data_IF_920149032357
#
_entry.id   IF_920149032357
#
_cell.length_a   1.000
_cell.length_b   1.000
_cell.length_c   1.000
_cell.angle_alpha   90.00
_cell.angle_beta   90.00
_cell.angle_gamma   90.00
#
_symmetry.space_group_name_H-M   'P 1'
#
loop_
_entity.id
_entity.type
_entity.pdbx_description
1 polymer ?
#
# COMPACT_ATOMS: atom_id res chain seq x y z
N UNK A 1 -18.75 28.85 -27.09
CA UNK A 1 -18.73 27.08 -27.30
C UNK A 1 -17.88 26.64 -26.57
N UNK A 2 -18.12 26.19 -25.38
CA UNK A 2 -17.65 26.02 -23.94
C UNK A 2 -16.35 25.29 -23.80
N UNK A 3 -15.41 25.44 -23.19
CA UNK A 3 -14.37 24.87 -22.83
C UNK A 3 -14.41 23.67 -21.77
N UNK A 4 -13.72 22.66 -22.27
CA UNK A 4 -14.20 20.94 -21.16
C UNK A 4 -12.96 21.60 -20.29
N UNK A 5 -13.52 21.53 -18.92
CA UNK A 5 -12.85 21.40 -17.99
C UNK A 5 -12.90 20.22 -17.33
N UNK A 6 -11.39 19.69 -17.28
CA UNK A 6 -10.95 18.65 -16.92
C UNK A 6 -11.46 18.43 -15.57
N UNK A 7 -12.02 17.63 -15.28
CA UNK A 7 -12.60 16.66 -13.85
C UNK A 7 -11.41 17.13 -12.92
N UNK A 8 -10.74 18.09 -12.62
CA UNK A 8 -9.58 17.68 -11.33
C UNK A 8 -10.45 16.78 -10.38
N UNK A 9 -9.99 15.50 -10.16
CA UNK A 9 -9.90 14.33 -9.46
C UNK A 9 -9.00 15.13 -7.46
N UNK A 10 -8.20 15.94 -7.59
CA UNK A 10 -7.65 16.53 -6.96
C UNK A 10 -8.22 17.02 -5.59
N UNK A 11 -9.27 16.96 -5.76
CA UNK A 11 -10.22 18.00 -4.60
C UNK A 11 -10.93 17.13 -3.81
N UNK A 12 -11.32 15.99 -4.07
CA UNK A 12 -12.25 14.74 -3.05
C UNK A 12 -11.37 14.31 -1.92
N UNK A 13 -10.02 13.78 -2.42
CA UNK A 13 -9.69 13.34 -1.63
C UNK A 13 -8.96 13.20 -0.68
N UNK A 14 -8.64 14.91 -0.10
CA UNK A 14 -7.89 15.51 0.78
C UNK A 14 -8.65 15.81 1.52
N UNK A 15 -9.59 15.28 2.12
CA UNK A 15 -10.11 16.12 3.02
C UNK A 15 -9.59 15.22 4.62
N UNK A 16 -9.07 16.26 5.49
CA UNK A 16 -8.06 16.01 6.79
C UNK A 16 -8.65 15.26 7.62
N UNK A 17 -9.90 15.40 8.22
CA UNK A 17 -11.17 14.61 8.88
C UNK A 17 -11.08 13.32 8.85
N UNK A 18 -11.25 12.66 7.13
CA UNK A 18 -12.07 11.37 6.77
C UNK A 18 -10.92 10.29 6.38
N UNK A 19 -11.11 9.07 6.92
CA UNK A 19 -10.42 7.75 6.50
C UNK A 19 -10.41 7.71 5.00
N UNK A 20 -8.83 7.44 4.80
CA UNK A 20 -8.09 7.66 3.43
C UNK A 20 -7.77 6.16 2.94
N UNK A 21 -8.00 5.61 1.58
CA UNK A 21 -7.85 4.88 1.85
C UNK A 21 -6.78 4.74 0.32
N UNK A 22 -5.81 3.40 0.06
CA UNK A 22 -4.83 3.70 -0.77
C UNK A 22 -4.68 2.14 -1.26
N UNK A 23 -4.64 1.54 -2.68
CA UNK A 23 -4.91 0.36 -2.68
C UNK A 23 -2.85 0.36 -3.39
N UNK A 24 -2.60 -0.69 -2.80
CA UNK A 24 -0.83 -1.34 -2.97
C UNK A 24 -0.92 -2.37 -3.92
N UNK A 25 -0.58 -2.06 -5.19
CA UNK A 25 -0.56 -3.20 -5.64
C UNK A 25 0.90 -3.71 -6.20
N UNK A 26 1.25 -5.21 -6.23
CA UNK A 26 2.38 -6.04 -6.49
C UNK A 26 2.11 -6.64 -7.63
N UNK A 27 2.99 -6.64 -8.60
CA UNK A 27 3.52 -7.14 -9.51
C UNK A 27 4.84 -8.18 -9.30
N UNK A 28 4.55 -9.55 -9.05
CA UNK A 28 6.36 -10.20 -8.90
C UNK A 28 7.08 -11.23 -9.88
N UNK A 29 7.95 -11.09 -10.16
CA UNK A 29 8.64 -12.30 -11.43
C UNK A 29 7.86 -13.81 -10.96
N UNK A 30 7.54 -14.10 -12.02
CA UNK A 30 6.86 -15.43 -11.91
C UNK A 30 8.06 -16.16 -11.08
N UNK A 31 7.49 -17.19 -10.57
CA UNK A 31 8.06 -18.26 -9.65
C UNK A 31 8.61 -17.41 -8.09
N UNK A 32 8.63 -16.25 -7.64
CA UNK A 32 8.52 -15.62 -6.46
C UNK A 32 7.41 -15.03 -5.88
N UNK A 33 6.34 -15.34 -6.26
CA UNK A 33 5.34 -14.69 -5.12
C UNK A 33 5.18 -15.67 -3.78
N UNK A 34 5.70 -16.63 -3.22
CA UNK A 34 6.30 -17.43 -2.26
C UNK A 34 7.01 -16.69 -1.59
N UNK A 35 8.39 -16.02 -2.21
CA UNK A 35 9.61 -15.85 -1.76
C UNK A 35 9.05 -14.25 -0.96
N UNK A 36 8.09 -13.17 -1.85
CA UNK A 36 7.79 -11.69 -1.88
C UNK A 36 7.00 -11.81 -0.88
N UNK A 37 5.70 -12.67 -0.78
CA UNK A 37 5.35 -13.00 0.57
C UNK A 37 5.61 -12.76 1.89
N UNK A 38 6.67 -13.83 1.76
CA UNK A 38 7.03 -14.73 2.93
C UNK A 38 7.69 -13.34 3.63
N UNK A 39 8.84 -12.99 2.93
CA UNK A 39 9.29 -11.44 3.14
C UNK A 39 8.68 -10.35 3.47
N UNK A 40 7.66 -10.00 2.55
CA UNK A 40 6.48 -9.25 3.45
C UNK A 40 5.86 -9.45 4.98
N UNK A 41 5.73 -10.54 4.75
CA UNK A 41 5.32 -11.35 6.45
C UNK A 41 6.09 -11.06 7.07
N UNK A 42 7.21 -11.41 6.54
CA UNK A 42 8.41 -11.28 7.85
C UNK A 42 8.97 -9.97 8.12
N UNK A 43 9.29 -8.90 7.61
CA UNK A 43 9.67 -7.36 7.59
C UNK A 43 8.44 -6.48 7.75
N UNK A 44 7.72 -6.20 6.65
CA UNK A 44 7.10 -5.02 6.22
C UNK A 44 5.76 -5.35 6.71
N UNK A 45 4.94 -6.21 6.67
CA UNK A 45 4.00 -6.32 7.64
C UNK A 45 3.98 -6.20 9.30
N UNK A 46 5.17 -6.26 10.02
CA UNK A 46 5.26 -6.39 11.52
C UNK A 46 5.06 -4.39 11.06
N UNK A 47 5.98 -3.76 10.69
CA UNK A 47 5.80 -2.50 10.80
C UNK A 47 4.62 -1.61 9.78
N UNK A 48 3.85 -2.15 9.65
CA UNK A 48 2.20 -1.91 9.09
C UNK A 48 1.28 -2.53 10.59
N UNK A 49 1.50 -2.90 10.98
CA UNK A 49 0.81 -4.12 12.61
C UNK A 49 1.33 -2.59 13.66
N UNK A 50 2.67 -2.10 14.04
CA UNK A 50 2.98 -1.13 14.40
C UNK A 50 2.25 0.06 14.03
N UNK A 51 2.20 0.30 13.24
CA UNK A 51 0.96 1.28 12.49
C UNK A 51 -0.16 1.73 12.49
N UNK A 52 -0.92 0.71 12.68
CA UNK A 52 -2.07 0.31 13.31
C UNK A 52 -2.10 0.32 14.86
N UNK A 53 -1.11 -0.20 15.45
CA UNK A 53 -1.50 0.35 17.04
C UNK A 53 -0.78 1.35 17.48
N UNK A 54 -0.76 2.25 15.98
CA UNK A 54 -0.72 3.76 16.79
C UNK A 54 -1.91 4.56 16.12
N UNK A 55 -2.68 3.74 15.58
CA UNK A 55 -3.90 4.34 14.91
C UNK A 55 -3.70 5.12 13.87
N UNK A 56 -2.49 4.98 13.25
CA UNK A 56 -2.68 5.42 12.06
C UNK A 56 -2.84 4.87 10.72
N UNK A 57 -3.17 4.14 10.63
CA UNK A 57 -3.87 2.85 9.81
C UNK A 57 -5.09 2.08 10.67
N UNK A 58 -6.13 2.53 9.79
CA UNK A 58 -7.46 2.29 10.95
C UNK A 58 -7.92 1.00 10.28
N UNK A 59 -7.72 0.49 8.92
CA UNK A 59 -8.03 -0.76 8.41
C UNK A 59 -7.10 -1.35 7.43
N UNK A 60 -6.90 -2.71 7.30
CA UNK A 60 -5.83 -2.94 6.55
C UNK A 60 -6.19 -4.88 6.18
N UNK A 61 -6.47 -4.32 4.69
CA UNK A 61 -6.48 -6.00 3.98
C UNK A 61 -5.73 -6.37 2.67
N UNK A 62 -5.26 -7.94 2.56
CA UNK A 62 -4.37 -8.40 1.67
C UNK A 62 -5.40 -9.36 0.74
N UNK A 63 -5.27 -9.47 -0.20
CA UNK A 63 -6.21 -9.96 -1.35
C UNK A 63 -4.79 -9.91 -2.26
N UNK A 64 -5.03 -11.45 -3.21
CA UNK A 64 -4.64 -12.43 -4.41
C UNK A 64 -6.08 -12.23 -5.40
N UNK A 65 -5.67 -12.24 -6.79
CA UNK A 65 -6.46 -12.89 -7.75
C UNK A 65 -6.98 -14.29 -8.05
N UNK A 66 -7.68 -14.74 -7.80
CA UNK A 66 -8.02 -16.19 -7.66
C UNK A 66 -7.83 -16.78 -9.04
N UNK A 67 -7.81 -16.08 -9.57
CA UNK A 67 -7.79 -16.23 -11.43
C UNK A 67 -6.71 -15.29 -12.13
N UNK A 68 -5.46 -16.24 -12.91
CA UNK A 68 -4.72 -15.17 -13.75
C UNK A 68 -5.46 -14.51 -14.33
N UNK A 69 -4.79 -13.14 -14.20
CA UNK A 69 -5.55 -12.00 -15.53
C UNK A 69 -4.39 -12.74 -16.43
N UNK A 70 -4.82 -11.84 -18.18
CA UNK A 70 -3.45 -11.70 -18.63
C UNK A 70 -2.49 -10.47 -18.16
N UNK A 71 -1.24 -10.92 -19.04
CA UNK A 71 0.14 -10.51 -18.33
C UNK A 71 -0.07 -8.90 -18.42
N UNK A 72 -0.54 -7.84 -19.18
CA UNK A 72 -0.56 -6.52 -18.90
C UNK A 72 -1.50 -5.84 -17.71
N UNK A 73 -2.38 -6.61 -17.30
CA UNK A 73 -3.10 -6.02 -16.05
C UNK A 73 -3.12 -6.96 -15.14
N UNK A 74 -2.01 -7.91 -15.37
CA UNK A 74 -1.07 -9.04 -14.00
C UNK A 74 -1.30 -8.47 -12.82
N UNK A 75 -1.08 -8.43 -11.70
CA UNK A 75 -1.47 -7.74 -10.13
C UNK A 75 -0.95 -9.16 -9.58
N UNK A 76 -0.01 -9.90 -8.90
CA UNK A 76 -0.18 -11.09 -7.50
C UNK A 76 -0.27 -10.89 -6.30
N UNK A 77 -0.27 -9.37 -6.03
CA UNK A 77 -0.97 -8.93 -4.78
C UNK A 77 -1.60 -7.64 -4.36
N UNK A 78 -2.53 -7.39 -3.84
CA UNK A 78 -2.96 -5.85 -3.35
C UNK A 78 -3.36 -5.90 -2.44
N UNK A 79 -2.52 -5.03 -1.42
CA UNK A 79 -2.91 -4.56 -0.03
C UNK A 79 -3.66 -3.43 -0.10
N UNK A 80 -4.77 -3.40 0.38
CA UNK A 80 -5.43 -1.93 0.86
C UNK A 80 -5.27 -1.31 2.01
N UNK A 81 -4.62 -0.06 2.41
CA UNK A 81 -4.35 0.09 3.68
C UNK A 81 -5.87 1.61 3.71
N UNK A 82 -6.47 1.20 4.94
CA UNK A 82 -7.43 2.93 4.98
C UNK A 82 -6.31 3.44 6.44
N UNK A 83 -6.25 4.33 6.12
CA UNK A 83 -5.15 5.78 6.55
C UNK A 83 -6.37 6.63 7.30
N UNK A 84 -6.09 7.03 8.44
CA UNK A 84 -6.90 7.78 9.59
C UNK A 84 -7.11 8.69 9.15
N UNK A 85 -6.52 9.62 7.86
CA UNK A 85 -6.90 10.62 7.01
C UNK A 85 -5.43 10.32 6.14
N UNK A 86 -5.97 11.94 4.94
CA UNK A 86 -4.69 11.71 3.83
C UNK A 86 -3.48 12.51 4.42
N UNK A 87 -3.57 13.56 5.12
CA UNK A 87 -2.74 13.63 5.86
C UNK A 87 -1.45 12.93 6.53
N UNK A 88 -2.28 11.76 7.58
CA UNK A 88 -1.84 11.06 7.85
C UNK A 88 -0.56 9.69 6.41
N UNK A 89 -1.47 9.81 5.41
CA UNK A 89 -0.96 9.05 4.48
C UNK A 89 0.23 9.52 3.77
N UNK A 90 0.77 10.71 3.65
CA UNK A 90 1.23 11.51 3.37
C UNK A 90 2.64 12.39 4.05
N UNK A 91 2.76 12.33 4.97
CA UNK A 91 3.38 12.48 6.33
C UNK A 91 4.89 11.72 5.95
N UNK A 92 5.70 12.83 6.61
CA UNK A 92 7.16 12.45 6.80
C UNK A 92 7.35 11.13 8.15
N UNK A 93 6.39 10.39 8.45
CA UNK A 93 6.32 9.30 9.43
C UNK A 93 7.99 8.46 9.26
N UNK A 94 8.52 8.75 10.66
CA UNK A 94 9.96 8.28 10.55
C UNK A 94 9.53 6.87 11.19
N UNK A 95 9.86 5.78 11.08
CA UNK A 95 9.59 4.11 11.42
C UNK A 95 10.99 3.76 12.21
N UNK A 96 12.29 4.69 11.90
CA UNK A 96 13.62 4.05 12.32
C UNK A 96 13.99 3.38 13.39
N UNK A 97 13.15 3.85 14.80
CA UNK A 97 12.90 3.38 16.30
C UNK A 97 12.18 2.30 16.09
N UNK A 98 11.18 1.96 15.49
CA UNK A 98 10.53 0.82 15.35
C UNK A 98 11.06 0.14 14.76
N UNK A 99 11.94 0.27 13.59
CA UNK A 99 12.56 -0.96 12.91
C UNK A 99 13.42 -1.62 13.64
N UNK A 100 14.56 -0.56 14.16
CA UNK A 100 15.45 -0.66 15.29
C UNK A 100 14.96 -2.05 16.03
N UNK A 101 14.00 -1.76 17.26
CA UNK A 101 13.50 -2.65 18.26
C UNK A 101 12.83 -3.57 17.33
N UNK A 102 12.13 -4.04 16.06
CA UNK A 102 11.41 -5.07 15.57
C UNK A 102 12.36 -5.85 15.30
N UNK A 103 13.35 -5.65 14.71
CA UNK A 103 14.66 -6.17 14.04
C UNK A 103 16.18 -6.10 14.49
N UNK A 104 16.31 -6.92 15.47
CA UNK A 104 18.07 -6.36 16.66
C UNK A 104 18.71 -6.55 15.05
N UNK A 105 18.81 -7.53 14.51
CA UNK A 105 19.67 -7.65 13.16
C UNK A 105 19.42 -7.29 11.81
N UNK A 106 20.11 -5.92 12.09
CA UNK A 106 19.59 -4.63 10.96
C UNK A 106 20.07 -5.56 9.66
N UNK A 107 21.30 -6.25 9.42
CA UNK A 107 21.97 -6.42 8.38
C UNK A 107 21.08 -7.58 7.45
N UNK A 108 20.13 -8.54 8.45
CA UNK A 108 19.72 -9.23 7.96
C UNK A 108 18.51 -8.90 7.24
N UNK A 109 17.67 -7.59 8.35
CA UNK A 109 16.32 -6.88 7.67
C UNK A 109 16.78 -6.02 6.42
N UNK A 110 17.51 -5.35 6.41
CA UNK A 110 17.96 -4.44 5.29
C UNK A 110 18.11 -5.54 3.68
N UNK A 111 19.48 -6.18 3.83
CA UNK A 111 19.37 -7.22 2.74
C UNK A 111 18.02 -8.33 2.18
N UNK A 112 17.19 -8.49 3.19
CA UNK A 112 15.68 -9.12 3.11
C UNK A 112 14.67 -7.83 2.55
N UNK A 113 14.54 -6.66 2.72
CA UNK A 113 13.79 -5.78 2.45
C UNK A 113 14.45 -5.44 1.33
N UNK A 114 15.58 -5.26 0.54
CA UNK A 114 16.05 -5.12 -0.60
C UNK A 114 16.12 -5.91 -1.42
N UNK A 115 15.95 -6.96 -1.18
CA UNK A 115 15.58 -8.62 -2.06
C UNK A 115 14.09 -8.77 -2.09
N UNK A 116 13.15 -8.10 -1.37
CA UNK A 116 11.75 -7.69 -1.45
C UNK A 116 11.48 -7.36 -2.40
N UNK A 117 12.14 -6.13 -2.26
CA UNK A 117 11.88 -4.92 -3.73
C UNK A 117 12.45 -5.72 -5.43
N UNK A 118 13.67 -6.45 -5.13
CA UNK A 118 14.13 -7.15 -6.47
C UNK A 118 13.24 -7.51 -7.18
N UNK A 119 12.13 -8.66 -5.94
CA UNK A 119 11.14 -9.48 -6.89
C UNK A 119 10.17 -9.20 -7.47
N UNK A 120 10.15 -7.54 -7.37
CA UNK A 120 9.13 -6.90 -8.24
C UNK A 120 9.20 -6.66 -9.51
N UNK A 121 8.24 -6.29 -10.40
CA UNK A 121 8.42 -6.28 -11.62
C UNK A 121 7.68 -5.26 -11.67
N UNK A 122 5.99 -4.68 -10.68
CA UNK A 122 5.59 -3.16 -11.07
C UNK A 122 5.47 -2.82 -9.11
N UNK A 123 5.32 -1.86 -8.89
CA UNK A 123 4.76 -1.45 -7.68
C UNK A 123 3.42 -0.61 -7.61
N UNK A 124 2.36 0.00 -7.75
CA UNK A 124 1.61 0.99 -8.07
C UNK A 124 0.48 1.06 -7.16
N UNK A 125 0.56 2.45 -6.28
CA UNK A 125 0.15 2.87 -5.66
C UNK A 125 -1.37 3.88 -5.83
N UNK A 126 -2.30 3.50 -5.47
CA UNK A 126 -3.58 3.86 -6.35
C UNK A 126 -4.44 4.37 -5.09
N UNK A 127 -4.63 5.62 -4.71
CA UNK A 127 -5.50 6.13 -3.71
C UNK A 127 -7.24 6.57 -4.09
N UNK A 128 -7.93 5.67 -3.47
CA UNK A 128 -9.42 5.33 -3.92
C UNK A 128 -9.92 5.86 -2.87
N UNK A 129 -11.14 6.51 -3.70
CA UNK A 129 -12.31 7.57 -2.60
C UNK A 129 -13.52 6.83 -3.18
N UNK A 130 -14.52 6.72 -2.09
CA UNK A 130 -16.01 6.24 -2.24
C UNK A 130 -16.18 7.11 -3.55
N UNK A 131 -17.28 6.65 -4.21
CA UNK A 131 -18.41 7.15 -5.17
C UNK A 131 -19.47 7.19 -4.56
N UNK A 132 -20.05 8.31 -3.96
CA UNK A 132 -21.51 8.28 -3.58
C UNK A 132 -22.72 8.24 -4.92
N UNK A 133 -22.88 6.69 -4.41
CA UNK A 133 -24.03 6.31 -5.54
C UNK A 133 -25.29 6.75 -4.99
N UNK A 134 -25.80 7.55 -4.49
CA UNK A 134 -26.49 8.06 -3.99
C UNK A 134 -27.30 9.62 -4.82
N UNK A 135 -25.87 10.06 -4.85
CA UNK A 135 -25.95 11.50 -6.00
C UNK A 135 -25.75 11.06 -7.25
N UNK A 136 -26.34 12.12 -8.01
CA UNK A 136 -26.20 12.11 -9.30
C UNK A 136 -25.34 12.76 -10.28
#
# INVERSE_FOLDING_TARGET
MASSAARGHATQGNAPDKPFAVEYYYKVKWGHADEFLRLYKKNHHPLLKQQMQEGRIVDMKTEAPFYHAGEEGRWDFRVTIVWKNSVVAHDDYDDSAHIKKLFPDQETFTREEQRRFELLLAHTDVAVVPVDMTKP
#
